data_IF_743845375312
#
_entry.id   IF_743845375312
#
_cell.length_a   1.000
_cell.length_b   1.000
_cell.length_c   1.000
_cell.angle_alpha   90.00
_cell.angle_beta   90.00
_cell.angle_gamma   90.00
#
_symmetry.space_group_name_H-M   'P 1'
#
loop_
_entity.id
_entity.type
_entity.pdbx_description
1 polymer ?
#
# COMPACT_ATOMS: atom_id res chain seq x y z
N UNK A 1 -18.51 20.58 5.68
CA UNK A 1 -17.85 19.18 5.32
C UNK A 1 -17.37 18.23 6.10
N UNK A 2 -17.85 17.69 6.74
CA UNK A 2 -17.38 16.56 8.08
C UNK A 2 -15.86 15.90 7.77
N UNK A 3 -14.93 16.21 8.48
CA UNK A 3 -13.70 15.64 8.19
C UNK A 3 -14.05 13.95 9.10
N UNK A 4 -14.29 13.05 8.69
CA UNK A 4 -14.21 11.73 9.29
C UNK A 4 -12.69 11.05 9.32
N UNK A 5 -12.07 11.23 10.74
CA UNK A 5 -11.09 10.29 11.13
C UNK A 5 -11.09 8.82 10.67
N UNK A 6 -12.26 8.42 10.44
CA UNK A 6 -12.56 7.00 9.69
C UNK A 6 -11.63 7.02 8.29
N UNK A 7 -11.95 7.91 7.58
CA UNK A 7 -11.16 8.14 6.07
C UNK A 7 -10.01 8.11 6.73
N UNK A 8 -9.26 8.27 7.71
CA UNK A 8 -8.08 8.57 7.28
C UNK A 8 -7.19 7.30 8.14
N UNK A 9 -8.09 6.46 8.74
CA UNK A 9 -7.66 5.52 9.19
C UNK A 9 -8.29 4.08 8.04
N UNK A 10 -8.99 4.83 6.86
CA UNK A 10 -8.93 3.52 5.72
C UNK A 10 -8.36 3.61 5.06
N UNK A 11 -7.42 5.18 4.73
CA UNK A 11 -6.26 5.19 4.12
C UNK A 11 -5.72 4.12 5.21
N UNK A 12 -5.01 2.83 4.14
CA UNK A 12 -3.71 2.45 4.58
C UNK A 12 -3.06 3.50 4.71
N UNK A 13 -1.51 3.60 5.38
CA UNK A 13 -0.97 4.45 5.30
C UNK A 13 0.34 4.68 4.23
N UNK A 14 -0.11 3.98 3.18
CA UNK A 14 0.47 3.54 1.92
C UNK A 14 1.18 2.46 2.59
N UNK A 15 1.41 2.37 3.07
CA UNK A 15 2.24 0.83 3.65
C UNK A 15 1.33 -0.35 2.42
N UNK A 16 2.34 -1.25 1.70
CA UNK A 16 2.29 -1.96 1.17
C UNK A 16 3.33 -3.00 1.34
N UNK A 17 2.71 -4.35 1.56
CA UNK A 17 4.02 -5.30 1.54
C UNK A 17 3.84 -6.01 0.09
N UNK A 18 5.35 -6.79 -0.29
CA UNK A 18 5.06 -7.90 -1.40
C UNK A 18 5.07 -8.71 -0.55
N UNK A 19 4.39 -9.35 -1.63
CA UNK A 19 3.79 -10.60 -1.49
C UNK A 19 4.88 -11.99 -1.77
N UNK A 20 6.13 -11.51 -2.30
CA UNK A 20 6.96 -12.70 -2.63
C UNK A 20 8.33 -12.02 -1.86
N UNK A 21 8.88 -11.19 -1.56
CA UNK A 21 9.50 -11.20 -0.17
C UNK A 21 9.01 -10.27 1.01
N UNK A 22 7.82 -9.96 1.29
CA UNK A 22 7.48 -9.67 2.80
C UNK A 22 7.56 -8.07 2.84
N UNK A 23 8.46 -7.54 1.90
CA UNK A 23 9.23 -6.37 2.32
C UNK A 23 7.76 -5.18 2.18
N UNK A 24 8.09 -4.17 3.21
CA UNK A 24 7.45 -2.89 3.58
C UNK A 24 7.85 -1.98 2.84
N UNK A 25 6.80 -1.45 1.98
CA UNK A 25 6.89 -0.33 0.81
C UNK A 25 5.90 0.62 1.48
N UNK A 26 6.87 1.91 1.08
CA UNK A 26 5.68 3.31 1.72
C UNK A 26 5.34 3.44 -0.07
N UNK A 27 4.03 3.89 -0.49
CA UNK A 27 3.98 4.04 -1.98
C UNK A 27 2.61 4.31 -1.99
N UNK A 28 1.64 5.73 -2.90
CA UNK A 28 0.46 5.61 -2.68
C UNK A 28 -0.35 4.46 -3.31
N UNK A 29 -1.02 4.76 -2.88
CA UNK A 29 -2.59 3.54 -3.50
C UNK A 29 -2.97 3.68 -5.06
N UNK A 30 -3.07 4.73 -5.42
CA UNK A 30 -3.27 5.15 -6.66
C UNK A 30 -1.85 4.28 -7.68
N UNK A 31 -0.86 4.52 -7.19
CA UNK A 31 -0.24 4.04 -7.71
C UNK A 31 0.05 2.07 -8.04
N UNK A 32 -0.36 2.10 -6.92
CA UNK A 32 -0.70 0.58 -6.40
C UNK A 32 -1.79 0.10 -7.58
N UNK A 33 -2.84 0.76 -7.41
CA UNK A 33 -4.07 0.29 -8.51
C UNK A 33 -4.03 0.69 -9.79
N UNK A 34 -2.99 1.49 -10.20
CA UNK A 34 -2.56 1.54 -11.92
C UNK A 34 -1.53 0.73 -11.86
N UNK A 35 -0.96 -0.35 -10.98
CA UNK A 35 0.25 -1.27 -11.22
C UNK A 35 1.05 -0.93 -11.62
N UNK A 36 1.70 0.73 -11.54
CA UNK A 36 3.52 1.14 -11.92
C UNK A 36 4.07 0.85 -10.34
N UNK A 37 3.40 0.13 -9.37
CA UNK A 37 4.12 0.29 -7.91
C UNK A 37 4.75 -0.95 -7.48
N UNK A 38 6.31 -0.65 -8.15
CA UNK A 38 7.53 -2.52 -8.18
C UNK A 38 7.96 -2.15 -6.95
N UNK A 39 8.08 -3.14 -6.28
CA UNK A 39 8.94 -3.68 -5.20
C UNK A 39 10.18 -3.37 -5.25
N UNK A 40 11.32 -2.64 -4.78
CA UNK A 40 12.26 -2.13 -4.93
C UNK A 40 13.32 -3.67 -4.57
N UNK A 41 12.85 -4.51 -3.50
CA UNK A 41 13.76 -5.41 -3.65
C UNK A 41 14.14 -6.51 -4.75
N UNK A 42 12.55 -6.92 -5.17
CA UNK A 42 12.20 -8.35 -6.41
C UNK A 42 11.73 -7.60 -7.02
N UNK A 43 11.21 -5.89 -7.90
CA UNK A 43 10.77 -5.93 -8.85
C UNK A 43 9.34 -5.98 -9.18
N UNK A 44 9.10 -7.04 -8.56
CA UNK A 44 7.46 -7.10 -8.79
C UNK A 44 6.11 -6.49 -8.07
N UNK A 45 5.27 -6.55 -9.38
CA UNK A 45 3.96 -5.55 -9.06
C UNK A 45 3.10 -5.68 -8.36
N UNK A 46 3.40 -7.66 -7.28
CA UNK A 46 2.52 -8.08 -6.71
C UNK A 46 2.44 -7.50 -5.28
N UNK A 47 1.72 -6.24 -4.85
CA UNK A 47 1.89 -6.04 -3.77
C UNK A 47 0.51 -5.71 -3.12
N UNK A 48 0.52 -6.23 -1.93
CA UNK A 48 -1.04 -6.22 -0.48
C UNK A 48 -0.63 -4.79 0.31
N UNK A 49 -2.21 -4.44 0.44
CA UNK A 49 -1.80 -3.43 1.72
C UNK A 49 -1.80 -4.47 3.05
N UNK A 50 -1.12 -3.34 3.99
CA UNK A 50 -0.95 -3.87 5.23
C UNK A 50 -2.19 -3.83 5.88
N UNK A 51 -3.07 -4.84 5.87
CA UNK A 51 -4.40 -4.77 7.08
C UNK A 51 -3.22 -4.34 9.01
N UNK A 52 -3.97 -3.64 9.83
CA UNK A 52 -3.96 -3.79 11.15
C UNK A 52 -4.30 -4.50 11.35
N UNK A 53 -4.52 -5.89 12.38
CA UNK A 53 -5.28 -6.47 13.55
C UNK A 53 -5.28 -5.37 14.27
#
# INVERSE_FOLDING_TARGET
MVKFEEARVRKHKDIFVCRKCKSKIKVSSFKVSQGEARCRKCRRSVLRPKRKK
#
